data_IF_870093294793
#
_entry.id   IF_870093294793
#
_cell.length_a   1.000
_cell.length_b   1.000
_cell.length_c   1.000
_cell.angle_alpha   90.00
_cell.angle_beta   90.00
_cell.angle_gamma   90.00
#
_symmetry.space_group_name_H-M   'P 1'
#
loop_
_entity.id
_entity.type
_entity.pdbx_description
1 polymer ?
#
# COMPACT_ATOMS: atom_id res chain seq x y z
N UNK A 1 -3.30 -21.33 0.74
CA UNK A 1 -1.97 -20.75 0.91
C UNK A 1 -2.96 -19.22 0.75
N UNK A 2 -2.39 -18.30 1.24
CA UNK A 2 -2.79 -16.84 0.63
C UNK A 2 -1.94 -16.52 -0.56
N UNK A 3 -2.28 -15.54 -2.06
CA UNK A 3 -1.93 -15.44 -2.70
C UNK A 3 -1.49 -13.92 -3.06
N UNK A 4 -0.03 -13.38 -3.16
CA UNK A 4 -0.14 -12.01 -3.48
C UNK A 4 -0.86 -11.42 -5.08
N UNK A 5 -2.00 -10.61 -4.94
CA UNK A 5 -2.46 -10.21 -6.11
C UNK A 5 -1.92 -9.59 -6.89
N UNK A 6 -1.19 -8.32 -6.07
CA UNK A 6 -1.22 -7.07 -7.14
C UNK A 6 -0.32 -6.32 -6.00
N UNK A 7 0.77 -5.47 -6.30
CA UNK A 7 1.47 -4.89 -5.66
C UNK A 7 1.31 -3.19 -6.41
N UNK A 8 0.94 -2.26 -4.97
CA UNK A 8 0.44 -1.09 -5.36
C UNK A 8 2.07 -0.42 -5.04
N UNK A 9 3.28 0.54 -5.98
CA UNK A 9 3.91 1.73 -5.01
C UNK A 9 3.35 2.58 -4.52
N UNK A 10 2.71 3.39 -3.54
CA UNK A 10 2.61 4.27 -3.00
C UNK A 10 3.59 5.74 -2.76
N UNK A 11 4.47 5.83 -2.72
CA UNK A 11 5.67 6.03 -2.64
C UNK A 11 7.40 5.94 -2.35
N UNK A 12 8.42 6.51 -1.99
CA UNK A 12 9.53 6.56 -2.07
C UNK A 12 10.02 6.79 -0.36
N UNK A 13 10.78 6.05 0.40
CA UNK A 13 11.71 6.40 1.25
C UNK A 13 12.79 7.33 1.51
N UNK A 14 12.70 8.24 1.68
CA UNK A 14 13.54 8.89 1.65
C UNK A 14 14.69 8.90 2.85
N UNK A 15 14.07 8.50 4.49
CA UNK A 15 15.08 8.23 5.43
C UNK A 15 15.73 7.06 5.48
N UNK A 16 16.35 6.52 6.65
CA UNK A 16 16.86 5.28 7.02
C UNK A 16 15.83 4.60 7.57
N UNK A 17 16.29 2.77 7.16
CA UNK A 17 15.34 1.76 7.79
C UNK A 17 15.18 1.85 8.95
N UNK A 18 15.86 1.96 10.03
CA UNK A 18 15.75 2.35 11.47
C UNK A 18 14.73 3.36 11.80
N UNK A 19 14.65 5.25 10.66
CA UNK A 19 13.79 5.68 10.65
C UNK A 19 12.43 5.54 10.73
N UNK A 20 12.20 4.51 9.48
CA UNK A 20 11.29 4.28 8.81
C UNK A 20 10.46 2.73 10.25
N UNK A 21 11.35 1.96 10.36
CA UNK A 21 10.48 1.40 11.50
C UNK A 21 10.48 2.02 13.08
N UNK A 22 10.94 3.18 13.23
CA UNK A 22 10.85 3.89 14.73
C UNK A 22 9.86 4.82 14.17
N UNK A 23 9.01 4.97 13.43
CA UNK A 23 7.76 5.46 12.79
C UNK A 23 6.71 5.19 12.67
N UNK A 24 6.90 3.91 12.22
CA UNK A 24 5.91 2.22 11.92
C UNK A 24 5.75 1.97 13.74
N UNK A 25 6.83 1.65 14.34
CA UNK A 25 6.07 1.32 16.04
C UNK A 25 5.28 2.47 16.44
N UNK A 26 4.80 3.82 15.80
CA UNK A 26 4.30 4.48 16.56
C UNK A 26 3.04 3.80 16.70
N UNK A 27 2.80 3.34 15.55
CA UNK A 27 1.20 2.86 15.10
C UNK A 27 0.68 1.56 15.83
N UNK A 28 -0.66 2.03 16.75
CA UNK A 28 -0.75 0.81 17.64
C UNK A 28 -1.41 -0.35 17.01
N UNK A 29 -1.29 -1.35 17.60
CA UNK A 29 -2.26 -2.84 17.17
C UNK A 29 -3.15 -2.56 17.89
N UNK A 30 -4.49 -2.60 17.42
CA UNK A 30 -5.36 -2.24 18.71
C UNK A 30 -5.95 -3.96 18.63
N UNK A 31 -6.20 -4.23 19.69
CA UNK A 31 -6.60 -5.59 20.29
C UNK A 31 -8.28 -5.35 20.62
N UNK A 32 -9.61 -6.22 20.51
CA UNK A 32 -10.33 -6.42 20.75
C UNK A 32 -12.04 -5.44 20.48
N UNK A 33 -10.86 -4.99 19.46
CA UNK A 33 -12.07 -3.63 18.40
C UNK A 33 -12.29 -4.43 17.29
N UNK A 34 -13.65 -4.50 17.10
CA UNK A 34 -14.20 -4.98 15.83
C UNK A 34 -14.02 -3.93 14.23
N UNK A 35 -13.86 -2.76 15.09
CA UNK A 35 -13.54 -1.51 14.25
C UNK A 35 -12.23 -1.50 12.96
N UNK A 36 -11.84 -2.25 14.35
CA UNK A 36 -9.83 -2.24 13.68
C UNK A 36 -9.71 -3.53 12.87
N UNK A 37 -9.44 -3.24 11.92
CA UNK A 37 -8.90 -3.89 10.63
C UNK A 37 -7.60 -3.57 9.84
N UNK A 38 -6.87 -4.33 9.17
CA UNK A 38 -5.66 -4.27 8.44
C UNK A 38 -5.60 -2.88 7.52
N UNK A 39 -6.98 -2.05 6.81
CA UNK A 39 -6.96 -1.22 6.43
C UNK A 39 -7.14 -0.15 7.41
N UNK A 40 -7.37 -0.01 8.52
CA UNK A 40 -7.35 1.06 9.41
C UNK A 40 -6.02 1.50 9.88
N UNK A 41 -5.33 0.05 10.43
CA UNK A 41 -4.25 0.42 10.60
C UNK A 41 -3.04 0.98 9.54
N UNK A 42 -3.36 0.64 8.31
CA UNK A 42 -2.55 1.48 7.46
C UNK A 42 -2.79 2.44 6.71
N UNK A 43 -4.15 3.14 7.46
CA UNK A 43 -4.28 4.50 7.07
C UNK A 43 -3.96 5.37 8.55
N UNK A 44 -3.31 4.82 9.35
CA UNK A 44 -2.60 5.25 10.61
C UNK A 44 -1.17 5.07 10.10
N UNK A 45 -0.70 4.11 9.26
CA UNK A 45 0.23 3.98 9.22
C UNK A 45 0.74 5.19 8.02
N UNK A 46 0.01 4.87 7.03
CA UNK A 46 0.75 6.20 6.06
C UNK A 46 0.00 7.85 6.77
N UNK A 47 -0.43 7.96 7.42
CA UNK A 47 -0.83 9.74 8.26
C UNK A 47 0.52 9.47 9.13
N UNK A 48 1.31 8.33 10.14
CA UNK A 48 2.51 8.21 10.88
C UNK A 48 3.66 8.61 9.99
N UNK A 49 3.66 8.22 8.72
CA UNK A 49 4.75 8.22 7.89
C UNK A 49 4.88 9.40 7.08
N UNK A 50 4.11 10.37 7.12
CA UNK A 50 3.37 11.63 6.84
C UNK A 50 3.83 12.48 7.46
N UNK A 51 3.69 12.04 8.82
CA UNK A 51 3.75 13.22 9.71
C UNK A 51 5.47 13.15 10.01
N UNK A 52 6.03 12.17 10.31
CA UNK A 52 7.66 11.67 10.23
C UNK A 52 8.35 12.51 8.95
N UNK A 53 7.64 12.38 8.21
CA UNK A 53 8.43 12.97 6.78
C UNK A 53 9.60 11.81 6.39
N UNK A 54 8.67 10.63 6.39
CA UNK A 54 9.80 9.74 5.89
C UNK A 54 9.76 9.23 4.68
N UNK A 55 8.93 9.66 3.73
CA UNK A 55 8.25 9.73 2.61
C UNK A 55 8.90 10.76 1.68
N UNK A 56 9.28 10.34 0.49
CA UNK A 56 9.59 11.48 -0.54
C UNK A 56 8.29 12.65 -0.51
N UNK A 57 8.35 14.04 -1.02
CA UNK A 57 6.85 14.51 -1.06
C UNK A 57 6.25 14.42 -2.64
N UNK A 58 6.66 13.63 -3.28
CA UNK A 58 6.22 13.02 -4.23
C UNK A 58 5.54 12.02 -3.71
N UNK A 59 5.26 10.95 -2.99
CA UNK A 59 4.83 10.08 -2.51
C UNK A 59 3.14 10.40 -2.68
N UNK A 60 2.47 9.50 -2.25
CA UNK A 60 0.54 9.73 -2.35
C UNK A 60 0.57 8.83 -0.89
N UNK A 61 -0.21 9.87 0.11
CA UNK A 61 -0.08 9.07 1.17
C UNK A 61 -1.68 9.36 2.24
N UNK A 62 -2.21 9.97 0.96
CA UNK A 62 -3.81 10.16 1.18
C UNK A 62 -4.64 8.62 1.10
N UNK A 63 -4.72 8.46 2.11
CA UNK A 63 -5.34 6.80 2.18
C UNK A 63 -6.71 6.83 1.49
N UNK A 64 -7.60 7.87 1.31
CA UNK A 64 -9.08 7.79 0.39
C UNK A 64 -8.62 7.40 -1.48
N UNK A 65 -7.23 7.79 -1.68
CA UNK A 65 -6.82 8.00 -2.87
C UNK A 65 -6.11 6.73 -2.98
N UNK A 66 -5.49 6.43 -2.24
CA UNK A 66 -4.38 5.13 -2.01
C UNK A 66 -5.73 3.77 -2.18
N UNK A 67 -6.85 3.94 -1.55
CA UNK A 67 -7.35 2.85 -0.99
C UNK A 67 -8.54 2.73 -2.53
N UNK A 68 -8.65 3.50 -3.24
CA UNK A 68 -9.64 3.98 -4.09
C UNK A 68 -8.92 3.51 -5.69
N UNK A 69 -7.60 3.69 -5.61
CA UNK A 69 -7.09 3.33 -6.85
C UNK A 69 -6.09 1.94 -6.31
N UNK A 70 -6.24 1.69 -5.21
CA UNK A 70 -5.64 0.15 -5.22
C UNK A 70 -6.85 -0.57 -5.31
N UNK A 71 -8.15 -0.36 -5.33
CA UNK A 71 -9.50 -1.49 -5.66
C UNK A 71 -9.62 -1.22 -7.07
N UNK A 72 -9.55 -0.20 -8.12
CA UNK A 72 -9.82 0.00 -9.30
C UNK A 72 -8.84 -1.19 -10.05
N UNK A 73 -7.50 -1.16 -9.42
CA UNK A 73 -6.13 -1.81 -10.06
C UNK A 73 -6.47 -3.19 -10.06
N UNK A 74 -7.09 -3.68 -8.77
CA UNK A 74 -6.64 -4.97 -8.57
C UNK A 74 -8.42 -5.66 -8.75
N UNK A 75 -9.47 -4.57 -9.13
CA UNK A 75 -10.56 -4.71 -10.09
C UNK A 75 -10.33 -5.29 -11.57
N UNK A 76 -9.68 -4.21 -12.02
CA UNK A 76 -9.09 -4.23 -13.41
C UNK A 76 -8.34 -5.75 -13.57
N UNK A 77 -7.70 -6.29 -12.48
CA UNK A 77 -6.68 -7.19 -12.96
C UNK A 77 -7.34 -8.45 -12.50
N UNK A 78 -8.82 -8.64 -11.85
CA UNK A 78 -9.83 -9.47 -11.80
C UNK A 78 -10.40 -9.72 -13.09
N UNK A 79 -10.78 -8.68 -13.80
CA UNK A 79 -11.29 -8.37 -15.40
C UNK A 79 -10.59 -9.22 -16.52
N UNK A 80 -9.21 -8.94 -15.76
CA UNK A 80 -8.31 -9.41 -17.01
C UNK A 80 -7.50 -10.99 -16.97
N UNK A 81 -8.54 -11.56 -15.99
CA UNK A 81 -8.08 -12.72 -15.80
C UNK A 81 -6.85 -13.22 -15.25
N UNK A 82 -6.58 -11.94 -14.60
CA UNK A 82 -4.93 -12.26 -14.08
C UNK A 82 -5.02 -13.27 -12.76
N UNK A 83 -5.72 -13.44 -11.81
CA UNK A 83 -5.79 -14.05 -10.89
C UNK A 83 -6.48 -15.89 -11.34
N UNK A 84 -6.68 -16.01 -12.09
CA UNK A 84 -6.83 -17.28 -12.45
C UNK A 84 -6.12 -18.32 -12.76
N UNK A 85 -4.99 -17.55 -13.34
CA UNK A 85 -3.64 -18.44 -13.54
C UNK A 85 -2.49 -18.29 -12.65
N UNK A 86 -1.73 -19.44 -12.35
CA UNK A 86 -0.77 -19.28 -11.39
C UNK A 86 0.46 -18.29 -12.18
N UNK A 87 1.01 -17.51 -11.71
CA UNK A 87 1.91 -16.19 -13.11
C UNK A 87 3.09 -16.53 -12.50
N UNK A 88 4.20 -16.19 -12.93
CA UNK A 88 5.71 -15.98 -12.16
C UNK A 88 5.81 -14.22 -11.83
N UNK A 89 5.46 -13.55 -12.57
CA UNK A 89 5.27 -11.81 -11.30
C UNK A 89 4.24 -11.69 -10.98
N UNK A 90 3.85 -10.57 -10.14
CA UNK A 90 2.93 -9.87 -9.72
C UNK A 90 2.94 -8.97 -9.83
N UNK A 91 1.81 -8.36 -10.63
CA UNK A 91 1.47 -7.46 -11.35
C UNK A 91 1.64 -6.08 -10.15
N UNK A 92 2.24 -5.20 -11.03
CA UNK A 92 2.83 -3.88 -10.08
C UNK A 92 2.29 -2.74 -10.84
N UNK A 93 1.80 -1.53 -9.93
CA UNK A 93 1.09 -0.89 -10.28
C UNK A 93 2.07 0.57 -9.08
N UNK A 94 2.53 1.18 -10.33
CA UNK A 94 3.00 2.69 -9.85
C UNK A 94 2.32 3.94 -9.86
N UNK A 95 1.32 4.17 -8.51
CA UNK A 95 0.19 5.42 -8.29
C UNK A 95 1.12 6.38 -8.65
N UNK A 96 2.36 7.06 -8.26
CA UNK A 96 3.11 8.28 -7.96
C UNK A 96 2.99 8.45 -10.35
N UNK A 97 3.22 7.32 -10.73
CA UNK A 97 3.43 7.40 -11.95
C UNK A 97 2.35 7.21 -12.82
N UNK A 98 0.74 6.98 -12.30
CA UNK A 98 -0.09 6.43 -12.68
C UNK A 98 -0.12 5.10 -13.77
N UNK A 99 1.18 4.50 -13.28
CA UNK A 99 0.97 3.33 -14.45
C UNK A 99 1.63 1.87 -14.07
N UNK A 100 1.20 1.15 -14.90
CA UNK A 100 1.64 -0.38 -14.29
C UNK A 100 3.07 -0.91 -15.35
N UNK A 101 4.10 -1.03 -13.83
CA UNK A 101 5.30 -1.25 -13.94
C UNK A 101 5.67 -2.77 -14.27
N UNK A 102 5.35 -3.55 -13.57
CA UNK A 102 5.27 -5.27 -14.28
C UNK A 102 3.72 -5.32 -13.94
N UNK A 103 3.52 -6.07 -15.52
CA UNK A 103 2.64 -6.80 -16.04
C UNK A 103 1.92 -8.05 -15.30
#
# INVERSE_FOLDING_TARGET
MAKLLALVLVGKVEKSGQELEDSLQKVPVVQDDPSWRCRTWTTSAMAQLAQDNILSKSSVTDWAVIETECRAYASKKEVEGRYEAITTTVPTYDLMARKEIVP
#
